data_IF_750936850196
#
_entry.id   IF_750936850196
#
_cell.length_a   1.000
_cell.length_b   1.000
_cell.length_c   1.000
_cell.angle_alpha   90.00
_cell.angle_beta   90.00
_cell.angle_gamma   90.00
#
_symmetry.space_group_name_H-M   'P 1'
#
loop_
_entity.id
_entity.type
_entity.pdbx_description
1 polymer ?
#
# COMPACT_ATOMS: atom_id res chain seq x y z
N UNK A 1 29.79 65.69 7.57
CA UNK A 1 29.01 65.32 9.13
C UNK A 1 28.93 63.45 7.69
N UNK A 2 29.30 62.57 9.04
CA UNK A 2 28.93 60.79 8.90
C UNK A 2 28.33 60.46 10.10
N UNK A 3 27.00 60.61 10.14
CA UNK A 3 26.27 59.74 11.08
C UNK A 3 26.49 58.28 10.58
N UNK A 4 27.23 57.54 11.19
CA UNK A 4 27.15 56.36 10.72
C UNK A 4 26.15 55.62 12.10
N UNK A 5 24.93 54.47 11.49
CA UNK A 5 24.33 54.33 12.60
C UNK A 5 24.91 52.75 12.47
N UNK A 6 24.98 51.84 13.42
CA UNK A 6 25.08 51.31 14.22
C UNK A 6 23.75 50.10 14.73
N UNK A 7 23.24 49.33 14.07
CA UNK A 7 22.43 48.28 14.38
C UNK A 7 22.33 47.43 15.84
N UNK A 8 21.55 47.79 16.78
CA UNK A 8 21.43 47.70 17.57
C UNK A 8 21.55 45.91 17.81
N UNK A 9 22.75 44.98 18.60
CA UNK A 9 23.23 44.03 19.32
C UNK A 9 21.57 43.50 20.46
N UNK A 10 20.76 43.24 20.15
CA UNK A 10 20.16 42.14 20.62
C UNK A 10 18.47 42.00 19.99
N UNK A 11 18.91 41.17 18.71
CA UNK A 11 17.49 40.48 18.81
C UNK A 11 17.58 39.43 18.70
N UNK A 12 16.53 38.28 19.53
CA UNK A 12 16.91 36.98 19.64
C UNK A 12 16.16 36.44 18.08
N UNK A 13 17.49 35.39 17.31
CA UNK A 13 16.55 35.08 16.32
C UNK A 13 15.16 34.26 15.95
N UNK A 14 14.65 34.94 15.29
CA UNK A 14 12.99 34.78 15.35
C UNK A 14 13.07 32.77 15.38
N UNK A 15 12.56 32.58 15.70
CA UNK A 15 12.62 30.96 16.26
C UNK A 15 11.67 30.42 14.90
N UNK A 16 12.73 29.41 14.24
CA UNK A 16 12.55 29.02 12.90
C UNK A 16 11.41 28.70 12.48
N UNK A 17 10.95 29.40 11.37
CA UNK A 17 9.55 29.30 11.47
C UNK A 17 8.75 28.26 11.43
N UNK A 18 9.79 27.12 10.22
CA UNK A 18 9.78 25.91 10.07
C UNK A 18 9.41 24.85 11.42
N UNK A 19 9.78 25.26 12.47
CA UNK A 19 9.00 24.82 13.85
C UNK A 19 8.02 24.68 14.32
N UNK A 20 7.72 25.83 13.97
CA UNK A 20 6.08 26.10 14.50
C UNK A 20 5.32 25.59 12.80
N UNK A 21 5.75 25.82 12.31
CA UNK A 21 4.93 24.53 11.15
C UNK A 21 5.04 23.26 10.86
N UNK A 22 5.86 22.70 11.48
CA UNK A 22 5.77 21.45 11.56
C UNK A 22 5.24 20.58 12.97
N UNK A 23 4.91 21.14 14.39
CA UNK A 23 4.13 21.71 15.27
C UNK A 23 3.24 21.43 14.69
N UNK A 24 2.41 22.18 13.82
CA UNK A 24 1.05 22.17 13.24
C UNK A 24 0.48 21.64 12.58
N UNK A 25 1.54 20.66 12.10
CA UNK A 25 1.32 19.39 11.16
C UNK A 25 1.72 17.97 11.66
N UNK A 26 1.56 18.09 12.94
CA UNK A 26 1.74 16.85 14.18
C UNK A 26 0.19 16.64 14.63
N UNK A 27 -0.21 15.39 15.00
CA UNK A 27 -1.31 15.65 16.22
C UNK A 27 -0.62 14.39 17.18
N UNK A 28 -1.43 14.63 18.20
CA UNK A 28 -0.77 14.49 19.27
C UNK A 28 -1.84 13.13 19.57
N UNK A 29 -1.64 11.92 20.78
CA UNK A 29 -2.00 10.83 20.85
C UNK A 29 -3.74 11.01 21.47
N UNK A 30 -4.08 12.01 22.14
CA UNK A 30 -5.30 12.52 22.71
C UNK A 30 -5.68 12.78 21.16
N UNK A 31 -5.51 14.18 20.71
CA UNK A 31 -6.26 14.64 19.35
C UNK A 31 -6.65 13.47 18.20
N UNK A 32 -5.88 12.34 18.15
CA UNK A 32 -6.24 11.08 17.16
C UNK A 32 -7.17 10.35 17.81
N UNK A 33 -6.66 9.83 19.05
CA UNK A 33 -8.74 9.30 19.70
C UNK A 33 -9.69 10.09 19.65
N UNK A 34 -9.65 11.08 19.84
CA UNK A 34 -10.94 12.19 19.63
C UNK A 34 -11.56 12.52 18.32
N UNK A 35 -10.32 11.83 17.29
CA UNK A 35 -10.77 12.43 15.81
C UNK A 35 -11.78 11.70 15.26
N UNK A 36 -12.06 10.26 16.17
CA UNK A 36 -13.40 9.55 16.18
C UNK A 36 -12.89 8.57 14.88
N UNK A 37 -11.62 7.99 14.40
CA UNK A 37 -11.40 7.46 13.51
C UNK A 37 -12.08 5.99 13.67
N UNK A 38 -12.37 5.25 12.06
CA UNK A 38 -13.25 4.20 12.59
C UNK A 38 -12.18 3.20 12.96
N UNK A 39 -12.93 2.32 13.54
CA UNK A 39 -12.69 1.49 14.19
C UNK A 39 -12.81 0.02 13.12
N UNK A 40 -11.18 -0.37 12.95
CA UNK A 40 -10.65 -1.70 12.06
C UNK A 40 -11.69 -2.94 12.99
N UNK A 41 -12.52 -3.63 12.18
CA UNK A 41 -13.11 -4.98 12.80
C UNK A 41 -12.21 -5.92 13.03
N UNK A 42 -10.92 -6.44 12.50
CA UNK A 42 -10.25 -7.22 12.45
C UNK A 42 -8.71 -6.46 11.87
N UNK A 43 -8.09 -6.16 13.30
CA UNK A 43 -6.67 -5.63 13.00
C UNK A 43 -5.66 -6.20 12.30
N UNK A 44 -5.79 -7.66 13.30
CA UNK A 44 -4.77 -8.38 13.05
C UNK A 44 -4.89 -9.38 11.75
N UNK A 45 -5.70 -9.10 11.16
CA UNK A 45 -5.95 -9.81 9.97
C UNK A 45 -4.98 -8.67 8.38
N UNK A 46 -5.70 -7.85 9.06
CA UNK A 46 -5.17 -6.30 7.97
C UNK A 46 -3.61 -6.66 8.03
N UNK A 47 -3.09 -6.47 9.64
CA UNK A 47 -1.40 -6.44 9.57
C UNK A 47 -0.53 -7.55 8.87
N UNK A 48 -1.66 -9.08 9.36
CA UNK A 48 -1.19 -10.10 9.10
C UNK A 48 -1.19 -10.11 7.13
N UNK A 49 -1.87 -9.40 6.35
CA UNK A 49 -2.18 -9.89 5.23
C UNK A 49 -1.04 -8.56 4.61
N UNK A 50 -1.27 -7.39 5.30
CA UNK A 50 -0.10 -6.48 4.75
C UNK A 50 1.15 -6.35 5.01
N UNK A 51 1.76 -7.23 5.77
CA UNK A 51 3.23 -7.90 6.25
C UNK A 51 3.45 -9.01 5.62
N UNK A 52 2.29 -10.02 5.00
CA UNK A 52 2.95 -11.04 3.85
C UNK A 52 2.69 -9.94 2.90
N UNK A 53 2.23 -9.60 2.21
CA UNK A 53 2.16 -9.21 0.74
C UNK A 53 3.50 -7.94 0.54
N UNK A 54 3.84 -7.23 1.26
CA UNK A 54 4.90 -6.15 1.49
C UNK A 54 5.93 -6.55 1.96
N UNK A 55 6.20 -7.43 3.25
CA UNK A 55 7.20 -7.81 3.38
C UNK A 55 7.97 -6.86 4.60
N UNK A 56 7.67 -5.70 5.30
CA UNK A 56 8.25 -4.44 5.30
C UNK A 56 9.36 -5.06 6.09
N UNK A 57 10.23 -4.25 5.86
CA UNK A 57 11.70 -4.30 6.44
C UNK A 57 11.45 -2.75 7.55
N UNK A 58 12.51 -2.41 8.65
CA UNK A 58 12.36 -1.31 9.52
C UNK A 58 12.38 -0.26 8.29
N UNK A 59 11.77 0.87 9.32
CA UNK A 59 11.31 2.40 7.90
C UNK A 59 10.34 2.33 7.27
N UNK A 60 9.71 1.53 6.96
CA UNK A 60 8.83 1.07 6.01
C UNK A 60 7.11 1.75 6.05
N UNK A 61 6.97 2.36 5.43
CA UNK A 61 4.95 3.16 5.46
C UNK A 61 4.77 2.22 4.23
N UNK A 62 3.69 1.47 4.55
CA UNK A 62 2.67 0.93 3.70
C UNK A 62 1.29 1.61 4.41
N UNK A 63 0.99 2.49 2.90
CA UNK A 63 -0.54 2.75 3.27
C UNK A 63 -1.56 1.61 2.06
N UNK A 64 -3.24 1.77 2.90
CA UNK A 64 -3.95 0.71 2.33
C UNK A 64 -4.75 0.94 2.41
N UNK A 65 -5.93 0.98 1.41
CA UNK A 65 -7.64 1.35 1.63
C UNK A 65 -8.29 0.10 1.73
N UNK A 66 -9.04 -0.18 2.40
CA UNK A 66 -10.25 -1.14 2.94
C UNK A 66 -11.08 -0.66 1.76
N UNK A 67 -12.07 -1.48 1.23
CA UNK A 67 -13.58 -1.33 0.57
C UNK A 67 -14.34 -1.45 1.86
N UNK A 68 -15.62 -1.10 2.07
CA UNK A 68 -17.00 -0.76 2.44
C UNK A 68 -17.19 -1.98 3.68
N UNK A 69 -16.45 -3.23 3.43
CA UNK A 69 -16.70 -4.69 3.52
C UNK A 69 -15.53 -4.78 4.65
N UNK A 70 -14.60 -3.48 4.60
CA UNK A 70 -13.06 -3.47 5.49
C UNK A 70 -11.90 -4.60 4.93
N UNK A 71 -11.86 -5.29 3.26
CA UNK A 71 -11.33 -5.84 3.02
C UNK A 71 -9.89 -4.83 2.49
N UNK A 72 -8.99 -5.05 2.33
CA UNK A 72 -7.95 -4.50 1.47
C UNK A 72 -7.99 -4.62 -0.23
N UNK A 73 -8.62 -3.53 -0.63
CA UNK A 73 -8.34 -3.32 -2.17
C UNK A 73 -7.68 -2.86 -2.69
N UNK A 74 -6.41 -1.99 -2.37
CA UNK A 74 -5.60 -1.42 -2.71
C UNK A 74 -4.35 -1.82 -1.66
N UNK A 75 -3.16 -1.55 -1.67
CA UNK A 75 -1.77 -1.23 -0.98
C UNK A 75 -0.77 -0.73 -1.78
N UNK A 76 0.31 0.28 -0.84
CA UNK A 76 1.49 0.30 -1.41
C UNK A 76 2.43 0.30 -0.34
N UNK A 77 3.78 -0.10 -0.60
CA UNK A 77 4.97 0.33 0.78
C UNK A 77 5.92 1.15 -0.19
N UNK A 78 6.58 1.81 1.08
CA UNK A 78 7.24 2.61 0.56
C UNK A 78 8.23 2.91 1.56
N UNK A 79 9.39 3.57 1.62
CA UNK A 79 10.72 4.09 2.18
C UNK A 79 9.97 5.62 3.08
N UNK A 80 10.51 5.78 3.97
CA UNK A 80 10.11 6.49 5.01
C UNK A 80 10.56 7.93 4.45
N UNK A 81 10.34 9.36 3.99
CA UNK A 81 10.83 9.88 3.12
C UNK A 81 12.00 11.09 3.12
N UNK A 82 11.70 11.18 4.65
CA UNK A 82 12.60 12.41 5.36
C UNK A 82 13.17 11.88 6.49
N UNK A 83 14.21 13.08 6.91
CA UNK A 83 14.95 12.48 8.10
C UNK A 83 14.45 13.43 9.18
N UNK A 84 14.04 14.30 9.28
CA UNK A 84 13.15 15.16 10.08
C UNK A 84 11.39 14.13 9.75
N UNK A 85 10.88 14.45 11.10
CA UNK A 85 8.94 14.31 11.25
C UNK A 85 8.66 15.83 10.63
N UNK A 86 7.79 15.36 9.42
CA UNK A 86 7.12 16.93 8.90
C UNK A 86 5.66 15.84 7.91
N UNK A 87 4.58 16.20 8.64
CA UNK A 87 2.94 15.87 8.37
C UNK A 87 3.11 16.24 7.21
N UNK A 88 3.36 17.34 6.46
CA UNK A 88 3.17 17.67 4.88
C UNK A 88 4.12 16.88 3.68
N UNK A 89 5.06 16.75 4.23
CA UNK A 89 6.31 15.53 3.28
C UNK A 89 5.09 14.25 3.76
N UNK A 90 5.53 13.68 4.82
CA UNK A 90 4.21 12.45 4.66
C UNK A 90 3.03 12.54 4.14
N UNK A 91 2.07 13.51 3.83
CA UNK A 91 0.76 13.65 3.43
C UNK A 91 1.28 13.35 1.58
N UNK A 92 2.26 14.32 1.11
CA UNK A 92 2.42 14.22 -0.06
C UNK A 92 2.95 12.83 -0.23
N UNK A 93 3.91 11.79 0.51
CA UNK A 93 4.35 10.74 0.12
C UNK A 93 3.08 9.76 -0.17
N UNK A 94 2.29 9.79 0.67
CA UNK A 94 0.77 9.13 0.66
C UNK A 94 0.13 9.33 -0.49
N UNK A 95 -0.47 10.57 -0.62
CA UNK A 95 -1.01 10.96 -2.09
C UNK A 95 0.00 10.59 -3.31
N UNK A 96 1.49 10.71 -3.54
CA UNK A 96 1.84 9.76 -4.73
C UNK A 96 1.49 8.26 -4.65
N UNK A 97 1.37 7.37 -3.13
CA UNK A 97 1.14 6.35 -3.54
C UNK A 97 -0.40 5.95 -4.02
N UNK A 98 -1.09 6.66 -3.00
CA UNK A 98 -2.74 6.55 -3.42
C UNK A 98 -3.19 7.07 -4.60
N UNK A 99 -2.48 7.78 -5.38
CA UNK A 99 -2.94 8.05 -6.61
C UNK A 99 -2.67 6.95 -7.53
N UNK A 100 -1.63 6.24 -7.27
CA UNK A 100 -0.98 5.08 -8.41
C UNK A 100 -2.11 3.74 -8.15
N UNK A 101 -2.44 3.65 -6.56
CA UNK A 101 -3.03 2.32 -6.36
C UNK A 101 -4.45 2.59 -6.47
N UNK A 102 -5.19 3.37 -6.33
CA UNK A 102 -6.78 3.47 -6.54
C UNK A 102 -7.32 4.72 -7.04
N UNK A 103 -8.01 4.85 -7.63
CA UNK A 103 -8.76 6.19 -7.91
C UNK A 103 -9.11 6.79 -6.55
N UNK A 104 -9.23 8.42 -6.71
CA UNK A 104 -10.05 9.28 -5.74
C UNK A 104 -11.40 8.99 -5.81
N UNK A 105 -11.82 9.36 -4.39
CA UNK A 105 -13.35 9.43 -3.97
C UNK A 105 -14.14 10.61 -4.49
N UNK A 106 -13.43 11.47 -4.54
CA UNK A 106 -13.54 13.05 -4.09
C UNK A 106 -14.74 13.63 -4.88
N UNK A 107 -15.36 12.87 -6.07
CA UNK A 107 -16.81 12.79 -6.45
C UNK A 107 -18.09 12.34 -5.65
N UNK A 108 -17.57 10.98 -4.78
CA UNK A 108 -18.88 10.90 -3.49
C UNK A 108 -19.52 11.94 -2.72
N UNK A 109 -20.51 11.99 -2.44
CA UNK A 109 -21.02 12.33 -1.45
C UNK A 109 -20.33 12.12 -0.27
N UNK A 110 -20.27 11.34 0.09
CA UNK A 110 -19.54 10.73 1.41
C UNK A 110 -18.51 9.53 1.07
N UNK A 111 -17.53 9.35 1.79
CA UNK A 111 -15.95 8.65 1.61
C UNK A 111 -16.36 7.12 1.79
N UNK A 112 -16.46 6.11 0.81
CA UNK A 112 -17.37 4.95 0.81
C UNK A 112 -15.57 3.94 1.30
N UNK A 113 -14.40 4.20 1.25
CA UNK A 113 -13.30 3.40 0.96
C UNK A 113 -12.57 4.15 2.66
N UNK A 114 -11.97 3.19 3.49
CA UNK A 114 -10.99 3.89 4.18
C UNK A 114 -9.60 3.48 3.66
N UNK A 115 -9.08 4.37 4.40
CA UNK A 115 -6.99 4.42 4.25
C UNK A 115 -6.85 4.29 5.41
N UNK A 116 -5.79 2.87 5.38
CA UNK A 116 -4.89 2.36 6.96
C UNK A 116 -3.50 2.87 6.94
N UNK A 117 -2.96 3.13 7.19
CA UNK A 117 -1.49 3.10 7.57
C UNK A 117 -0.53 2.01 8.36
N UNK A 118 0.14 1.87 7.96
CA UNK A 118 0.99 0.73 8.78
C UNK A 118 2.21 0.92 8.62
N UNK A 119 2.88 1.55 9.56
CA UNK A 119 4.47 2.14 9.71
C UNK A 119 5.42 0.87 10.81
N UNK A 120 6.47 0.53 9.57
CA UNK A 120 7.52 -0.54 10.35
C UNK A 120 8.76 0.72 10.99
N UNK A 121 8.78 0.39 12.27
CA UNK A 121 9.76 1.18 12.70
C UNK A 121 10.51 0.44 13.81
N UNK A 122 11.76 0.29 14.21
CA UNK A 122 12.65 0.21 15.19
C UNK A 122 11.95 0.85 16.74
N UNK A 123 12.83 -0.14 17.47
CA UNK A 123 12.64 0.19 19.05
C UNK A 123 11.04 0.14 19.66
N UNK A 124 10.74 1.45 20.59
CA UNK A 124 9.62 0.69 21.65
C UNK A 124 8.15 0.72 20.82
N UNK A 125 6.80 0.51 21.25
CA UNK A 125 5.71 1.33 20.63
C UNK A 125 5.01 2.27 21.43
N UNK A 126 5.94 3.49 21.85
CA UNK A 126 5.22 4.18 22.20
C UNK A 126 5.30 5.55 21.45
N UNK A 127 4.46 5.89 21.55
CA UNK A 127 4.28 7.12 20.77
C UNK A 127 5.65 8.47 20.29
N UNK A 128 5.60 8.64 19.25
CA UNK A 128 6.90 9.49 18.87
C UNK A 128 6.39 10.79 17.89
N UNK A 129 6.92 11.86 17.93
CA UNK A 129 6.81 12.86 17.23
C UNK A 129 6.63 12.29 15.53
N UNK A 130 7.18 11.42 14.77
CA UNK A 130 7.16 10.33 13.44
C UNK A 130 5.83 10.16 13.63
N UNK A 131 5.06 9.46 14.19
CA UNK A 131 3.74 8.88 14.95
C UNK A 131 2.99 10.64 14.64
N UNK A 132 3.00 11.26 15.03
CA UNK A 132 2.35 12.49 15.11
C UNK A 132 2.04 12.86 14.10
N UNK A 133 3.41 13.05 13.15
CA UNK A 133 3.59 13.49 11.77
C UNK A 133 2.47 12.43 10.73
N UNK A 134 2.82 11.33 11.08
CA UNK A 134 2.11 10.07 9.88
C UNK A 134 0.71 10.43 10.21
N UNK A 135 0.30 10.20 11.17
CA UNK A 135 -1.05 10.38 11.89
C UNK A 135 -2.03 11.86 10.98
N UNK A 136 -1.31 12.96 11.11
CA UNK A 136 -1.25 14.20 10.41
C UNK A 136 -1.42 13.73 8.83
N UNK A 137 -0.47 13.63 8.52
CA UNK A 137 -0.30 13.41 6.73
C UNK A 137 -1.18 12.44 6.60
N UNK A 138 -1.82 11.41 7.17
CA UNK A 138 -2.63 10.27 6.91
C UNK A 138 -4.19 11.08 6.49
N UNK A 139 -4.18 12.07 7.90
CA UNK A 139 -5.56 12.59 7.64
C UNK A 139 -6.31 13.13 7.22
N UNK A 140 -4.96 14.34 6.63
CA UNK A 140 -4.87 15.34 5.15
C UNK A 140 -4.83 14.52 3.77
N UNK A 141 -3.85 13.44 3.81
CA UNK A 141 -4.30 12.80 2.56
C UNK A 141 -5.71 11.95 1.89
N UNK A 142 -5.93 11.49 3.04
CA UNK A 142 -7.44 10.87 3.23
C UNK A 142 -8.32 12.08 2.68
N UNK A 143 -8.35 13.45 3.32
CA UNK A 143 -9.19 14.34 3.26
C UNK A 143 -8.59 14.95 1.21
N UNK A 144 -7.63 14.90 0.92
CA UNK A 144 -7.41 15.38 -0.89
C UNK A 144 -7.83 14.25 -1.44
N UNK A 145 -7.85 12.91 -0.80
CA UNK A 145 -7.95 11.59 -1.92
C UNK A 145 -9.83 11.38 -1.73
N UNK A 146 -10.27 12.01 -0.74
CA UNK A 146 -11.54 11.45 -0.81
C UNK A 146 -11.94 10.55 0.07
N UNK A 147 -11.20 9.83 0.66
CA UNK A 147 -11.33 8.91 1.51
C UNK A 147 -11.22 8.93 2.81
N UNK A 148 -11.92 7.61 3.60
CA UNK A 148 -12.67 7.93 5.37
C UNK A 148 -10.90 7.79 5.92
N UNK A 149 -10.62 8.42 6.83
CA UNK A 149 -9.45 8.60 7.69
C UNK A 149 -9.68 7.35 8.32
N UNK A 150 -8.47 6.52 8.35
CA UNK A 150 -8.69 4.86 9.55
C UNK A 150 -7.54 4.92 10.31
N UNK A 151 -7.12 3.75 10.83
CA UNK A 151 -6.38 3.62 11.53
C UNK A 151 -4.58 3.65 11.05
N UNK A 152 -4.24 4.25 12.50
CA UNK A 152 -2.46 4.51 11.92
C UNK A 152 -1.90 3.46 13.17
N UNK A 153 -1.14 2.51 12.49
CA UNK A 153 -0.66 1.34 12.62
C UNK A 153 0.81 1.23 12.94
N UNK A 154 1.43 0.67 14.35
CA UNK A 154 2.51 0.88 14.42
C UNK A 154 3.09 -1.37 14.50
N UNK A 155 4.31 -1.24 13.67
CA UNK A 155 4.93 -2.56 13.52
C UNK A 155 6.06 -2.29 14.10
N UNK A 156 6.40 -3.10 15.48
CA UNK A 156 8.23 -3.03 15.95
C UNK A 156 8.85 -4.43 15.79
N UNK A 157 9.52 -4.68 15.86
CA UNK A 157 10.45 -6.25 16.18
C UNK A 157 9.67 -7.17 16.40
N UNK A 158 8.54 -6.50 17.86
CA UNK A 158 7.79 -8.14 18.68
C UNK A 158 6.59 -8.19 18.38
N UNK A 159 5.92 -6.87 18.31
CA UNK A 159 4.70 -6.22 18.41
C UNK A 159 3.91 -5.25 16.96
N UNK A 160 2.53 -5.78 16.90
CA UNK A 160 2.00 -4.21 16.24
C UNK A 160 0.81 -3.33 17.24
N UNK A 161 0.51 -2.12 16.96
CA UNK A 161 -0.35 -1.54 18.10
C UNK A 161 -0.96 -0.87 16.85
N UNK A 162 -2.48 -0.37 17.42
CA UNK A 162 -3.43 0.48 16.62
C UNK A 162 -3.34 1.93 17.46
N UNK A 163 -2.78 2.69 17.42
CA UNK A 163 -2.85 4.23 18.15
C UNK A 163 -4.13 4.76 18.68
N UNK A 164 -4.08 5.18 19.68
CA UNK A 164 -5.39 5.61 19.67
C UNK A 164 -6.71 4.70 20.54
N UNK A 165 -6.17 3.64 20.27
CA UNK A 165 -7.18 2.05 20.62
C UNK A 165 -6.45 1.60 21.66
N UNK A 166 -5.78 1.02 21.78
CA UNK A 166 -5.28 0.28 22.94
C UNK A 166 -5.20 -1.01 22.44
N UNK A 167 -5.72 -0.97 20.94
CA UNK A 167 -5.74 -2.28 20.57
C UNK A 167 -3.88 -2.87 20.21
N UNK A 168 -3.71 -4.43 19.75
CA UNK A 168 -2.55 -4.54 19.17
C UNK A 168 -2.34 -6.02 19.80
N UNK A 169 -1.61 -6.48 19.47
CA UNK A 169 -0.80 -8.25 19.53
C UNK A 169 0.61 -8.02 18.62
N UNK A 170 1.37 -9.34 18.80
CA UNK A 170 2.70 -10.35 18.08
C UNK A 170 2.76 -9.65 16.77
N UNK A 171 3.89 -8.93 16.52
CA UNK A 171 4.13 -9.14 14.87
C UNK A 171 4.14 -10.50 14.10
N UNK A 172 3.66 -10.26 13.14
CA UNK A 172 3.12 -11.81 12.06
C UNK A 172 4.49 -12.32 11.90
N UNK A 173 4.41 -13.83 12.19
CA UNK A 173 5.84 -14.28 11.76
C UNK A 173 5.87 -14.46 9.60
N UNK A 174 7.06 -13.57 9.56
CA UNK A 174 7.20 -14.18 7.67
C UNK A 174 7.15 -15.97 7.66
N UNK A 175 6.05 -16.09 6.83
CA UNK A 175 6.41 -17.40 6.38
C UNK A 175 8.16 -18.02 6.04
N UNK A 176 9.00 -18.79 7.00
CA UNK A 176 9.85 -19.08 6.74
C UNK A 176 10.22 -19.44 5.73
N UNK A 177 11.23 -19.47 4.70
CA UNK A 177 11.25 -20.09 3.82
C UNK A 177 11.67 -21.14 3.75
N UNK A 178 10.91 -22.58 4.22
CA UNK A 178 12.08 -23.46 5.00
C UNK A 178 13.17 -24.29 3.86
N UNK A 179 13.79 -24.29 4.43
CA UNK A 179 15.43 -24.47 3.90
C UNK A 179 15.65 -26.65 3.77
N UNK A 180 15.16 -26.45 2.73
CA UNK A 180 15.75 -28.09 2.40
C UNK A 180 14.26 -28.70 2.31
N UNK A 181 13.60 -28.70 1.10
CA UNK A 181 13.94 -29.90 0.03
C UNK A 181 14.97 -30.10 -0.69
N UNK A 182 15.99 -30.81 -0.44
CA UNK A 182 16.83 -31.54 -0.95
C UNK A 182 16.38 -31.95 -1.99
N UNK A 183 16.64 -32.24 -3.41
CA UNK A 183 16.66 -32.84 -4.71
C UNK A 183 17.49 -34.41 -3.73
N UNK A 184 16.33 -35.37 -3.85
CA UNK A 184 17.48 -36.46 -4.14
C UNK A 184 18.02 -36.99 -4.79
N UNK A 185 18.82 -36.81 -5.36
CA UNK A 185 19.58 -36.96 -6.44
C UNK A 185 20.89 -37.83 -6.16
N UNK A 186 21.16 -38.93 -5.99
CA UNK A 186 22.20 -40.07 -6.16
C UNK A 186 22.91 -40.02 -4.64
N UNK A 187 23.30 -41.47 -4.32
CA UNK A 187 24.36 -41.84 -3.76
C UNK A 187 24.24 -43.26 -4.24
N UNK A 188 25.56 -43.90 -4.55
CA UNK A 188 25.65 -44.76 -5.58
C UNK A 188 25.72 -45.87 -4.84
N UNK A 189 26.38 -47.29 -6.15
CA UNK A 189 26.72 -48.78 -5.49
C UNK A 189 25.93 -49.62 -6.02
N UNK A 190 25.99 -50.30 -6.98
CA UNK A 190 27.06 -51.42 -6.73
C UNK A 190 27.99 -51.41 -8.49
N UNK A 191 28.91 -52.39 -8.20
CA UNK A 191 29.50 -52.38 -9.73
C UNK A 191 29.93 -53.97 -9.83
N UNK A 192 29.58 -54.34 -11.08
CA UNK A 192 30.16 -55.73 -11.75
C UNK A 192 30.29 -56.76 -12.51
N UNK A 193 30.73 -56.22 -13.93
CA UNK A 193 30.63 -57.21 -15.28
C UNK A 193 30.09 -58.53 -15.39
N UNK A 194 29.74 -58.00 -16.60
CA UNK A 194 30.52 -59.29 -17.74
C UNK A 194 29.33 -59.43 -19.13
N UNK A 195 29.79 -59.45 -20.70
CA UNK A 195 29.14 -59.62 -21.54
C UNK A 195 29.46 -60.83 -22.35
N UNK A 196 28.66 -61.66 -23.01
CA UNK A 196 28.69 -61.19 -24.41
C UNK A 196 27.46 -61.69 -25.14
N UNK A 197 27.21 -60.64 -26.48
CA UNK A 197 26.26 -61.13 -27.95
C UNK A 197 26.17 -62.05 -28.17
N UNK A 198 25.19 -62.24 -28.90
CA UNK A 198 24.98 -62.19 -30.73
C UNK A 198 23.74 -62.41 -30.95
N UNK A 199 22.87 -61.69 -31.52
CA UNK A 199 22.73 -61.90 -32.97
C UNK A 199 20.81 -61.37 -33.35
N UNK A 200 20.96 -60.54 -34.55
CA UNK A 200 19.87 -60.79 -35.53
C UNK A 200 19.42 -59.20 -35.17
N UNK A 201 19.21 -58.79 -36.41
CA UNK A 201 19.09 -58.15 -37.55
C UNK A 201 18.15 -57.17 -38.05
N UNK A 202 18.55 -55.52 -39.04
CA UNK A 202 18.06 -55.16 -39.63
C UNK A 202 16.66 -54.48 -39.31
N UNK A 203 16.19 -53.33 -40.13
CA UNK A 203 16.78 -52.55 -40.93
C UNK A 203 15.40 -51.14 -40.88
N UNK A 204 16.03 -49.86 -40.65
CA UNK A 204 15.40 -48.71 -40.82
C UNK A 204 15.49 -48.46 -42.60
N UNK A 205 14.56 -47.68 -43.44
CA UNK A 205 14.40 -46.19 -43.00
C UNK A 205 13.01 -46.07 -43.55
N UNK A 206 12.29 -44.55 -43.10
CA UNK A 206 12.12 -43.58 -44.00
C UNK A 206 10.56 -43.62 -44.73
N UNK A 207 9.61 -42.78 -44.87
CA UNK A 207 8.82 -41.93 -45.84
C UNK A 207 7.65 -40.49 -45.04
N UNK A 208 8.57 -39.78 -45.21
CA UNK A 208 7.16 -38.30 -45.36
C UNK A 208 6.52 -37.99 -46.86
N UNK A 209 5.89 -37.22 -46.94
CA UNK A 209 4.81 -36.09 -46.33
C UNK A 209 3.12 -36.12 -46.78
N UNK A 210 2.38 -35.36 -46.08
CA UNK A 210 1.32 -34.46 -46.34
C UNK A 210 0.96 -34.20 -48.26
N UNK A 211 -0.20 -33.73 -48.09
CA UNK A 211 -0.94 -32.83 -47.48
C UNK A 211 -2.78 -32.74 -47.78
N UNK A 212 -3.95 -32.19 -47.24
CA UNK A 212 -5.16 -31.63 -47.82
C UNK A 212 -5.93 -31.06 -46.88
N UNK A 213 -6.33 -29.55 -47.46
CA UNK A 213 -7.14 -28.65 -46.76
C UNK A 213 -8.39 -28.43 -47.23
N UNK A 214 -9.86 -27.50 -47.03
CA UNK A 214 -10.71 -27.44 -45.78
C UNK A 214 -11.68 -27.29 -46.66
N UNK A 215 -12.95 -27.18 -45.80
CA UNK A 215 -13.97 -25.89 -46.20
C UNK A 215 -14.36 -24.73 -45.87
N UNK A 216 -15.09 -23.80 -46.33
CA UNK A 216 -15.37 -22.57 -45.54
C UNK A 216 -16.69 -22.45 -44.96
N UNK A 217 -17.26 -21.82 -44.23
CA UNK A 217 -18.67 -20.72 -44.21
C UNK A 217 -19.06 -20.74 -42.73
N UNK A 218 -19.65 -19.76 -42.59
CA UNK A 218 -20.49 -18.35 -42.92
C UNK A 218 -21.13 -17.40 -42.31
N UNK A 219 -21.49 -16.22 -42.53
CA UNK A 219 -22.75 -15.19 -41.79
C UNK A 219 -22.14 -15.24 -40.27
N UNK A 220 -21.77 -13.70 -39.78
CA UNK A 220 -22.22 -12.23 -40.22
C UNK A 220 -23.30 -11.77 -39.09
N UNK A 221 -23.57 -10.71 -38.34
CA UNK A 221 -24.73 -9.96 -37.93
C UNK A 221 -24.24 -9.83 -36.17
N UNK A 222 -23.68 -8.39 -36.03
CA UNK A 222 -24.52 -7.24 -36.29
C UNK A 222 -26.18 -7.21 -34.86
N UNK A 223 -25.74 -6.33 -34.12
CA UNK A 223 -26.85 -6.40 -33.64
C UNK A 223 -26.08 -4.78 -33.02
N UNK A 224 -26.72 -3.75 -33.49
CA UNK A 224 -26.94 -2.49 -32.97
C UNK A 224 -28.14 -2.35 -31.98
N UNK A 225 -28.15 -1.83 -31.00
CA UNK A 225 -29.59 -0.84 -30.39
C UNK A 225 -28.87 0.52 -29.22
N UNK A 226 -29.10 1.51 -29.89
CA UNK A 226 -30.16 1.92 -29.66
C UNK A 226 -30.77 1.84 -28.25
N UNK A 227 -30.99 3.09 -27.36
CA UNK A 227 -31.10 4.84 -27.88
C UNK A 227 -31.82 5.25 -26.69
N UNK A 228 -31.93 6.51 -26.76
CA UNK A 228 -32.83 7.70 -25.80
C UNK A 228 -32.14 7.76 -24.39
N UNK A 229 -32.08 9.20 -24.06
CA UNK A 229 -32.60 10.38 -24.07
C UNK A 229 -33.40 10.50 -23.53
N UNK A 230 -33.37 11.31 -21.95
CA UNK A 230 -34.09 12.19 -20.75
C UNK A 230 -33.61 13.20 -20.62
N UNK A 231 -34.89 14.71 -21.33
CA UNK A 231 -34.55 15.68 -21.33
C UNK A 231 -35.00 16.28 -19.73
N UNK A 232 -35.63 16.63 -19.13
CA UNK A 232 -35.99 17.58 -18.02
C UNK A 232 -35.29 18.16 -16.89
N UNK A 233 -35.28 19.17 -16.08
CA UNK A 233 -36.31 20.07 -16.29
C UNK A 233 -36.01 20.91 -15.70
N UNK A 234 -36.65 22.25 -16.17
CA UNK A 234 -36.91 24.36 -15.77
C UNK A 234 -36.92 23.57 -14.73
N UNK A 235 -36.55 24.99 -13.04
CA UNK A 235 -37.32 25.45 -12.37
C UNK A 235 -36.96 26.93 -12.18
N UNK A 236 -38.15 28.16 -12.19
CA UNK A 236 -38.02 29.38 -12.19
C UNK A 236 -37.79 29.51 -10.49
N UNK A 237 -37.47 30.92 -10.79
CA UNK A 237 -38.02 31.71 -9.54
C UNK A 237 -37.25 32.17 -8.57
N UNK A 238 -36.35 33.04 -8.07
CA UNK A 238 -37.20 33.97 -7.11
C UNK A 238 -36.28 35.51 -7.07
N UNK A 239 -37.11 36.34 -7.07
CA UNK A 239 -36.75 38.09 -7.07
C UNK A 239 -37.16 38.05 -5.60
N UNK A 240 -36.44 38.65 -5.09
CA UNK A 240 -36.95 39.94 -3.74
C UNK A 240 -35.76 40.58 -3.69
#
# INVERSE_FOLDING_TARGET
MAFGFAPPSNVSPPAPADSSARLSRMLEPAEWASAGIPLLRNPREVVAGLHHRHRPGPSTAIVAVLDPEERVAASASFAEPATAPDGWQFRNALLVHLRRVIPHDLRLRVPVRTAVLLYCREGEPRWTEADGAWMWGLRDACTLHGLRCGAYITLTGDRWQVLGEGRGGRRPRSPETAPGAESPRQAAGHTEAAIPSPASAERLPAGRPLPSEPPRNGARAASRRSGGGAAEALRHTAAR
#
